data_IF_996554409561
#
_entry.id   IF_996554409561
#
_cell.length_a   1.000
_cell.length_b   1.000
_cell.length_c   1.000
_cell.angle_alpha   90.00
_cell.angle_beta   90.00
_cell.angle_gamma   90.00
#
_symmetry.space_group_name_H-M   'P 1'
#
loop_
_entity.id
_entity.type
_entity.pdbx_description
1 polymer ?
#
# COMPACT_ATOMS: atom_id res chain seq x y z
N UNK A 1 3.33 -35.01 -6.87
CA UNK A 1 3.02 -33.59 -6.61
C UNK A 1 3.61 -33.32 -5.24
N UNK A 2 4.82 -32.79 -5.19
CA UNK A 2 4.91 -32.31 -3.81
C UNK A 2 5.00 -30.55 -3.63
N UNK A 3 4.17 -30.05 -3.81
CA UNK A 3 4.19 -28.73 -3.28
C UNK A 3 4.75 -28.49 -2.24
N UNK A 4 5.76 -27.15 -2.78
CA UNK A 4 6.82 -26.66 -1.46
C UNK A 4 5.76 -26.25 -0.77
N UNK A 5 5.19 -26.73 0.49
CA UNK A 5 4.86 -26.14 1.33
C UNK A 5 5.91 -25.51 2.74
N UNK A 6 5.71 -24.22 2.32
CA UNK A 6 6.75 -23.53 3.43
C UNK A 6 5.82 -23.55 4.41
N UNK A 7 6.18 -24.94 4.69
CA UNK A 7 6.07 -25.07 6.41
C UNK A 7 6.26 -23.93 6.99
N UNK A 8 4.78 -22.86 7.47
CA UNK A 8 5.06 -21.67 8.55
C UNK A 8 5.17 -22.30 9.84
N UNK A 9 6.41 -22.07 10.14
CA UNK A 9 6.44 -21.89 11.77
C UNK A 9 4.63 -21.59 12.58
N UNK A 10 4.94 -22.75 13.90
CA UNK A 10 3.66 -22.21 14.20
C UNK A 10 3.97 -20.83 15.21
N UNK A 11 4.99 -20.26 15.02
CA UNK A 11 5.58 -18.94 15.91
C UNK A 11 5.23 -18.11 14.79
N UNK A 12 5.03 -18.16 13.78
CA UNK A 12 4.93 -16.68 12.52
C UNK A 12 3.76 -16.65 12.15
N UNK A 13 3.68 -15.36 12.70
CA UNK A 13 1.89 -14.34 12.56
C UNK A 13 1.58 -14.45 10.59
N UNK A 14 1.11 -15.37 10.46
CA UNK A 14 0.16 -15.36 9.16
C UNK A 14 -0.74 -13.98 8.74
N UNK A 15 -0.30 -13.09 7.73
CA UNK A 15 -1.13 -12.16 7.32
C UNK A 15 -2.39 -12.61 6.56
N UNK A 16 -3.88 -11.67 7.25
CA UNK A 16 -5.08 -12.19 7.30
C UNK A 16 -5.32 -11.90 5.92
N UNK A 17 -5.90 -12.98 5.07
CA UNK A 17 -6.48 -13.00 4.26
C UNK A 17 -7.66 -12.21 3.60
N UNK A 18 -7.89 -11.24 2.20
CA UNK A 18 -9.34 -10.49 2.03
C UNK A 18 -9.59 -11.25 0.72
N UNK A 19 -10.76 -10.95 0.05
CA UNK A 19 -11.04 -10.51 -1.07
C UNK A 19 -11.47 -9.31 -1.36
N UNK A 20 -11.13 -8.28 -2.46
CA UNK A 20 -11.40 -7.85 -3.10
C UNK A 20 -11.89 -7.72 -4.35
N UNK A 21 -13.56 -7.66 -4.70
CA UNK A 21 -13.90 -7.75 -5.60
C UNK A 21 -13.86 -6.45 -6.31
N UNK A 22 -13.27 -6.59 -7.70
CA UNK A 22 -13.11 -5.87 -8.70
C UNK A 22 -14.33 -4.92 -9.39
N UNK A 23 -15.74 -6.02 -9.40
CA UNK A 23 -16.70 -5.91 -10.52
C UNK A 23 -17.20 -4.45 -9.36
N UNK A 24 -17.16 -4.76 -8.05
CA UNK A 24 -17.54 -3.91 -6.96
C UNK A 24 -17.03 -2.05 -7.63
N UNK A 25 -18.06 -0.96 -7.51
CA UNK A 25 -17.74 0.35 -7.57
C UNK A 25 -16.35 0.02 -6.58
N UNK A 26 -15.52 1.47 -7.49
CA UNK A 26 -14.33 1.54 -6.63
C UNK A 26 -14.42 1.87 -4.77
N UNK A 27 -15.34 2.67 -4.50
CA UNK A 27 -15.51 3.33 -3.79
C UNK A 27 -15.97 2.54 -2.70
N UNK A 28 -16.00 1.15 -2.67
CA UNK A 28 -16.88 0.12 -2.17
C UNK A 28 -16.36 -0.91 -2.00
N UNK A 29 -14.60 -1.16 -2.60
CA UNK A 29 -14.00 -2.37 -2.62
C UNK A 29 -13.80 -2.96 -1.54
N UNK A 30 -12.95 -2.22 -0.64
CA UNK A 30 -12.49 -2.17 0.47
C UNK A 30 -13.28 -1.99 2.21
N UNK A 31 -14.55 -1.52 1.59
CA UNK A 31 -15.31 -0.86 2.60
C UNK A 31 -15.31 -2.04 3.69
N UNK A 32 -15.77 -3.72 3.40
CA UNK A 32 -15.94 -4.36 4.55
C UNK A 32 -14.27 -4.90 5.55
N UNK A 33 -13.26 -4.76 4.85
CA UNK A 33 -11.96 -4.74 5.43
C UNK A 33 -11.62 -3.71 6.22
N UNK A 34 -11.81 -2.13 5.61
CA UNK A 34 -11.71 -0.68 6.21
C UNK A 34 -12.68 -0.91 7.50
N UNK A 35 -13.71 -1.50 7.34
CA UNK A 35 -14.43 -1.33 8.80
C UNK A 35 -13.66 -2.16 9.92
N UNK A 36 -13.29 -3.04 9.50
CA UNK A 36 -12.77 -4.31 10.84
C UNK A 36 -11.21 -3.11 11.30
N UNK A 37 -10.35 -2.55 10.39
CA UNK A 37 -9.64 -1.79 10.90
C UNK A 37 -9.86 -0.19 11.12
N UNK A 38 -11.08 0.16 11.47
CA UNK A 38 -11.16 1.63 11.76
C UNK A 38 -10.47 2.16 12.51
N UNK A 39 -10.49 1.81 13.81
CA UNK A 39 -9.61 2.06 15.15
C UNK A 39 -8.35 2.17 15.31
N UNK A 40 -7.82 1.01 14.26
CA UNK A 40 -6.24 0.76 14.14
C UNK A 40 -5.59 1.82 13.21
N UNK A 41 -6.15 1.94 12.52
CA UNK A 41 -6.19 3.33 11.61
C UNK A 41 -6.49 4.54 11.70
N UNK A 42 -7.08 4.99 13.08
CA UNK A 42 -7.32 5.99 13.75
C UNK A 42 -5.43 5.94 14.27
N UNK A 43 -5.07 4.97 14.65
CA UNK A 43 -4.14 5.25 15.46
C UNK A 43 -2.80 5.11 14.43
N UNK A 44 -2.71 5.13 13.34
CA UNK A 44 -1.61 4.98 12.16
C UNK A 44 -1.81 6.30 11.59
N UNK A 45 -3.03 7.15 12.03
CA UNK A 45 -3.17 8.71 11.85
C UNK A 45 -2.34 9.30 12.82
N UNK A 46 -2.43 9.30 14.31
CA UNK A 46 -1.68 10.30 14.73
C UNK A 46 0.11 9.22 14.82
N UNK A 47 0.09 8.46 14.38
CA UNK A 47 1.54 8.21 14.23
C UNK A 47 2.06 8.88 13.07
N UNK A 48 1.63 8.89 11.64
CA UNK A 48 2.08 9.63 10.63
C UNK A 48 1.43 11.26 11.11
N UNK A 49 1.18 11.74 11.76
CA UNK A 49 1.37 13.36 12.42
C UNK A 49 2.70 13.41 13.22
N UNK A 50 2.57 12.24 13.95
CA UNK A 50 4.12 12.62 15.19
C UNK A 50 5.55 12.50 13.88
N UNK A 51 5.09 11.56 12.89
CA UNK A 51 6.34 11.73 12.03
C UNK A 51 6.61 12.86 11.07
N UNK A 52 5.26 13.51 10.78
CA UNK A 52 5.26 14.86 10.19
C UNK A 52 5.71 16.09 11.01
N UNK A 53 5.65 15.91 12.11
CA UNK A 53 5.97 16.83 12.95
C UNK A 53 7.39 16.72 13.54
N UNK A 54 7.92 15.40 13.30
CA UNK A 54 9.37 15.61 13.56
C UNK A 54 9.70 15.86 12.52
N UNK A 55 9.29 15.60 10.93
CA UNK A 55 10.28 16.63 9.72
C UNK A 55 10.16 17.29 9.97
N UNK A 56 8.80 18.08 9.98
CA UNK A 56 8.86 19.56 9.15
C UNK A 56 9.05 20.89 10.66
N UNK A 57 9.13 20.26 11.90
CA UNK A 57 9.18 20.46 13.28
C UNK A 57 8.20 20.93 13.85
N UNK A 58 7.12 21.31 14.91
CA UNK A 58 6.59 20.50 15.60
C UNK A 58 5.38 22.26 15.50
N UNK A 59 5.87 23.53 15.32
CA UNK A 59 5.73 24.55 15.36
C UNK A 59 4.94 24.74 13.62
N UNK A 60 5.67 24.28 12.71
CA UNK A 60 5.06 24.36 11.43
C UNK A 60 4.22 23.16 10.60
N UNK A 61 4.64 21.82 11.34
CA UNK A 61 4.44 20.36 10.59
C UNK A 61 2.87 20.75 10.69
N UNK A 62 2.08 21.31 11.95
CA UNK A 62 0.17 21.07 11.76
C UNK A 62 -0.13 21.95 10.69
N UNK A 63 0.22 22.76 10.02
CA UNK A 63 0.07 24.13 9.27
C UNK A 63 0.67 23.39 7.78
N UNK A 64 1.70 22.92 8.11
CA UNK A 64 2.13 22.38 6.70
C UNK A 64 1.22 21.26 6.42
N UNK A 65 0.97 19.94 6.81
CA UNK A 65 0.05 18.78 6.82
C UNK A 65 -1.17 19.56 6.32
N UNK A 66 -2.22 20.22 7.21
CA UNK A 66 -3.58 20.93 6.82
C UNK A 66 -3.05 21.72 5.30
N UNK A 67 -2.38 22.40 5.09
CA UNK A 67 -2.23 23.18 3.72
C UNK A 67 -2.27 22.27 2.65
N UNK A 68 -0.89 21.04 2.39
CA UNK A 68 -0.90 19.69 1.83
C UNK A 68 -2.31 19.08 1.67
N UNK A 69 -2.65 18.30 2.95
CA UNK A 69 -4.24 17.73 2.77
C UNK A 69 -5.33 18.39 2.41
N UNK A 70 -5.32 19.93 2.38
CA UNK A 70 -6.37 20.37 1.41
C UNK A 70 -6.16 20.58 -0.40
N UNK A 71 -5.23 20.58 -0.44
CA UNK A 71 -4.65 20.59 -1.92
C UNK A 71 -4.17 19.17 -2.39
N UNK A 72 -4.26 18.63 -1.61
CA UNK A 72 -4.09 17.32 -2.13
C UNK A 72 -5.79 16.17 -2.25
N UNK A 73 -6.63 16.90 -0.88
CA UNK A 73 -7.87 16.46 -1.31
C UNK A 73 -8.63 17.28 -2.46
N UNK A 74 -8.50 18.37 -2.86
CA UNK A 74 -8.71 19.05 -4.26
C UNK A 74 -8.69 18.90 -5.25
N UNK A 75 -7.14 17.94 -5.50
CA UNK A 75 -6.81 17.51 -6.60
C UNK A 75 -8.02 15.78 -6.88
N UNK A 76 -7.83 15.38 -5.69
CA UNK A 76 -8.48 14.39 -5.38
C UNK A 76 -10.01 14.13 -5.88
N UNK A 77 -10.63 15.21 -5.30
CA UNK A 77 -11.64 15.74 -5.21
C UNK A 77 -12.29 15.78 -7.54
N UNK A 78 -11.11 16.76 -7.90
CA UNK A 78 -11.53 16.92 -9.45
C UNK A 78 -10.91 15.81 -10.03
N UNK A 79 -10.67 14.39 -9.35
CA UNK A 79 -10.29 12.79 -10.12
C UNK A 79 -9.22 12.80 -10.84
N UNK A 80 -8.16 13.95 -10.55
CA UNK A 80 -6.53 13.89 -11.10
C UNK A 80 -5.70 12.78 -10.35
N UNK A 81 -5.93 12.51 -9.48
CA UNK A 81 -5.31 11.08 -8.45
C UNK A 81 -5.85 9.75 -9.40
N UNK A 82 -4.96 9.33 -9.45
CA UNK A 82 -5.10 7.32 -9.64
C UNK A 82 -5.51 6.84 -8.75
N UNK A 83 -6.94 5.74 -8.99
CA UNK A 83 -7.02 5.31 -7.89
C UNK A 83 -8.33 5.90 -6.70
N UNK A 84 -8.33 7.52 -7.20
CA UNK A 84 -9.06 8.49 -6.35
C UNK A 84 -10.69 8.02 -5.86
N UNK A 85 -10.78 7.53 -6.57
CA UNK A 85 -12.04 7.07 -5.61
C UNK A 85 -12.34 5.63 -4.72
N UNK A 86 -11.36 5.03 -5.14
CA UNK A 86 -11.34 3.99 -4.02
C UNK A 86 -10.27 4.75 -2.02
N UNK A 87 -9.50 5.67 -2.40
CA UNK A 87 -9.36 6.79 -1.86
C UNK A 87 -10.48 7.51 -0.95
N UNK A 88 -11.95 8.21 -1.68
CA UNK A 88 -12.79 8.49 -1.45
C UNK A 88 -12.97 7.74 -0.68
N UNK A 89 -13.75 6.38 -1.11
CA UNK A 89 -14.35 5.31 -0.33
C UNK A 89 -13.61 4.74 1.53
N UNK A 90 -12.26 5.21 1.00
CA UNK A 90 -11.30 5.08 2.80
C UNK A 90 -12.05 6.07 3.61
N UNK A 91 -11.90 7.59 2.87
CA UNK A 91 -12.01 8.31 3.76
C UNK A 91 -13.88 8.34 4.30
N UNK A 92 -14.89 8.33 3.38
CA UNK A 92 -15.93 7.78 3.94
C UNK A 92 -15.87 6.68 5.23
N UNK A 93 -15.36 5.76 4.97
CA UNK A 93 -15.09 4.14 6.03
C UNK A 93 -14.72 4.39 7.07
N UNK A 94 -13.50 5.31 7.33
CA UNK A 94 -12.81 5.39 8.27
C UNK A 94 -12.90 6.17 8.97
N UNK A 95 -13.21 7.68 8.08
CA UNK A 95 -13.54 8.94 8.77
C UNK A 95 -11.75 9.80 8.56
N UNK A 96 -10.64 8.95 8.12
CA UNK A 96 -9.63 9.93 7.91
C UNK A 96 -9.81 10.86 7.01
N UNK A 97 -9.03 12.27 6.80
CA UNK A 97 -9.11 13.36 5.59
C UNK A 97 -8.26 12.56 4.38
N UNK A 98 -9.15 13.12 3.01
CA UNK A 98 -9.00 12.28 1.79
C UNK A 98 -7.28 12.87 1.35
N UNK A 99 -7.14 13.75 1.55
CA UNK A 99 -5.80 14.53 1.41
C UNK A 99 -4.65 13.71 2.51
N UNK A 100 -4.91 13.32 3.80
CA UNK A 100 -4.04 12.37 4.15
C UNK A 100 -4.26 11.16 3.65
N UNK A 101 -4.97 10.53 3.47
CA UNK A 101 -5.11 9.34 2.78
C UNK A 101 -3.85 9.22 1.31
N UNK A 102 -4.33 10.03 0.84
CA UNK A 102 -3.53 10.53 -0.36
C UNK A 102 -1.83 10.59 0.03
N UNK A 103 -1.65 11.94 0.51
CA UNK A 103 -0.05 11.94 1.63
C UNK A 103 0.51 10.47 1.79
N UNK A 104 -0.43 9.74 2.35
CA UNK A 104 0.18 8.05 2.47
C UNK A 104 0.47 7.41 1.69
N UNK A 105 -0.08 7.33 0.64
CA UNK A 105 0.41 6.61 -0.71
C UNK A 105 1.82 7.09 -0.80
N UNK A 106 2.13 8.23 -1.01
CA UNK A 106 3.73 8.36 -0.95
C UNK A 106 4.43 8.05 0.02
N UNK A 107 4.31 7.93 1.40
CA UNK A 107 5.07 7.48 2.61
C UNK A 107 5.23 5.83 2.42
N UNK A 108 4.55 5.45 1.23
CA UNK A 108 4.66 3.95 1.15
C UNK A 108 5.49 3.76 0.07
N UNK A 109 6.38 4.87 -0.94
CA UNK A 109 6.72 5.22 -1.71
C UNK A 109 8.35 5.49 -1.54
N UNK A 110 8.36 6.30 -0.23
CA UNK A 110 9.96 6.59 -0.22
C UNK A 110 10.14 6.30 0.62
N UNK A 111 10.04 5.44 1.67
CA UNK A 111 10.95 4.57 2.87
C UNK A 111 11.36 2.98 2.54
N UNK A 112 11.70 2.41 1.94
CA UNK A 112 11.74 0.91 1.84
C UNK A 112 13.36 0.35 1.66
N UNK A 113 13.86 -0.74 2.32
CA UNK A 113 14.61 -1.37 2.16
C UNK A 113 13.96 -2.82 2.12
N UNK A 114 14.33 -3.44 0.43
CA UNK A 114 13.92 -4.09 -0.02
C UNK A 114 14.87 -5.40 -0.66
N UNK A 115 14.43 -6.59 -0.35
CA UNK A 115 15.29 -7.85 -0.95
C UNK A 115 14.31 -8.79 -1.72
N UNK A 116 14.97 -8.67 -2.62
CA UNK A 116 14.16 -9.71 -4.10
C UNK A 116 14.79 -10.57 -4.68
N UNK A 117 14.54 -12.23 -4.88
CA UNK A 117 14.96 -13.08 -5.36
C UNK A 117 13.98 -13.87 -6.36
N UNK A 118 14.58 -13.96 -7.93
CA UNK A 118 14.29 -14.89 -8.79
C UNK A 118 15.18 -15.59 -8.75
N UNK A 119 14.47 -16.75 -8.73
CA UNK A 119 15.37 -18.14 -9.14
C UNK A 119 14.59 -19.29 -9.80
N UNK A 120 15.06 -20.22 -10.32
CA UNK A 120 14.45 -21.39 -10.90
C UNK A 120 13.96 -22.71 -9.68
N UNK A 121 13.45 -23.20 -9.50
CA UNK A 121 13.08 -24.57 -8.99
C UNK A 121 13.81 -25.84 -9.74
N UNK A 122 14.71 -26.10 -9.04
CA UNK A 122 15.51 -27.34 -10.03
C UNK A 122 14.49 -28.87 -10.20
N UNK A 123 13.23 -29.07 -9.36
CA UNK A 123 13.07 -30.01 -9.68
C UNK A 123 11.92 -30.34 -9.87
N UNK A 124 11.18 -28.90 -10.36
CA UNK A 124 9.85 -28.63 -11.18
C UNK A 124 10.11 -27.74 -12.28
N UNK A 125 11.31 -27.29 -12.39
CA UNK A 125 11.36 -26.09 -13.47
C UNK A 125 10.81 -24.84 -13.45
N UNK A 126 9.99 -24.76 -12.08
CA UNK A 126 8.57 -23.40 -12.03
C UNK A 126 10.10 -22.35 -11.48
N UNK A 127 9.32 -20.78 -11.95
CA UNK A 127 9.92 -19.79 -11.57
C UNK A 127 9.42 -19.57 -10.20
N UNK A 128 10.33 -19.30 -8.83
CA UNK A 128 10.20 -19.06 -8.03
C UNK A 128 10.55 -17.59 -7.25
N UNK A 129 9.83 -16.82 -6.96
CA UNK A 129 10.03 -15.69 -6.86
C UNK A 129 9.55 -14.99 -5.22
N UNK A 130 10.80 -14.79 -4.38
CA UNK A 130 10.92 -14.66 -3.62
C UNK A 130 11.25 -12.72 -2.51
N UNK A 131 10.77 -12.49 -1.51
CA UNK A 131 10.99 -11.30 -1.72
C UNK A 131 10.89 -11.17 0.29
N UNK A 132 11.60 -10.08 0.80
CA UNK A 132 11.55 -9.23 2.05
C UNK A 132 11.16 -7.83 2.04
N UNK A 133 10.56 -7.28 2.79
CA UNK A 133 9.90 -6.13 2.90
C UNK A 133 10.14 -5.44 4.15
N UNK A 134 11.03 -4.39 4.24
CA UNK A 134 11.75 -4.55 5.42
C UNK A 134 11.71 -2.94 5.46
N UNK A 135 10.89 -2.38 6.67
CA UNK A 135 10.47 -1.27 6.89
C UNK A 135 10.44 -0.24 8.46
N UNK A 136 11.16 0.74 8.93
CA UNK A 136 11.04 1.26 9.91
C UNK A 136 10.07 1.22 10.81
N UNK A 137 8.90 1.21 10.46
CA UNK A 137 7.58 1.34 10.51
C UNK A 137 6.70 0.22 11.28
N UNK A 138 7.08 -0.23 12.43
CA UNK A 138 6.50 -1.70 12.96
C UNK A 138 4.98 -1.85 12.74
N UNK A 139 4.64 -0.15 13.22
CA UNK A 139 2.95 -0.64 13.37
C UNK A 139 2.37 -1.03 12.18
N UNK A 140 3.14 -1.30 10.91
CA UNK A 140 2.79 -1.87 9.55
C UNK A 140 2.41 -3.27 9.92
N UNK A 141 3.42 -3.81 10.35
CA UNK A 141 3.31 -5.21 10.73
C UNK A 141 1.43 -5.84 10.85
N UNK A 142 1.31 -4.75 11.94
CA UNK A 142 -0.61 -5.59 12.07
C UNK A 142 -1.56 -5.30 11.04
N UNK A 143 -0.98 -4.26 9.68
CA UNK A 143 -1.95 -3.73 8.61
C UNK A 143 -1.47 -4.57 7.74
N UNK A 144 -0.64 -5.44 7.81
CA UNK A 144 -0.28 -6.44 6.69
C UNK A 144 -1.30 -7.37 6.83
N UNK A 145 -1.99 -7.55 4.87
CA UNK A 145 -2.82 -8.23 4.58
C UNK A 145 -2.51 -8.77 3.31
N UNK A 146 -3.48 -10.57 3.37
CA UNK A 146 -3.22 -11.11 1.46
C UNK A 146 -4.31 -10.38 1.30
N UNK A 147 -4.14 -10.25 -0.29
CA UNK A 147 -5.89 -9.94 -0.87
C UNK A 147 -5.64 -10.62 -1.86
N UNK A 148 -6.85 -11.44 -2.02
CA UNK A 148 -7.10 -12.24 -3.61
C UNK A 148 -7.78 -11.10 -4.26
N UNK A 149 -7.26 -10.45 -5.43
CA UNK A 149 -8.26 -9.23 -5.99
C UNK A 149 -9.06 -10.54 -7.36
N UNK A 150 -10.83 -10.54 -7.13
CA UNK A 150 -11.39 -11.47 -8.07
C UNK A 150 -12.13 -10.67 -9.00
N UNK A 151 -12.31 -10.75 -10.39
CA UNK A 151 -13.16 -10.17 -11.19
C UNK A 151 -13.92 -11.40 -11.68
N UNK A 152 -15.54 -11.21 -11.87
CA UNK A 152 -16.68 -11.98 -12.20
C UNK A 152 -16.11 -13.47 -11.71
N UNK A 153 -16.10 -13.01 -9.86
CA UNK A 153 -15.71 -14.04 -9.03
C UNK A 153 -14.20 -15.39 -8.61
N UNK A 154 -13.72 -14.42 -9.74
CA UNK A 154 -12.41 -15.38 -10.15
C UNK A 154 -10.79 -14.60 -9.49
N UNK A 155 -10.30 -15.11 -9.14
CA UNK A 155 -9.00 -14.55 -8.76
C UNK A 155 -8.16 -14.05 -9.67
N UNK A 156 -7.97 -12.89 -9.84
CA UNK A 156 -7.10 -12.57 -11.51
C UNK A 156 -5.68 -12.48 -11.12
N UNK A 157 -5.52 -11.84 -9.44
CA UNK A 157 -4.22 -11.72 -8.93
C UNK A 157 -4.33 -11.58 -7.64
N UNK A 158 -3.02 -12.03 -6.52
CA UNK A 158 -2.91 -11.81 -5.59
C UNK A 158 -1.78 -10.58 -5.34
N UNK A 159 -2.20 -10.19 -3.86
CA UNK A 159 -0.91 -9.16 -3.25
C UNK A 159 -0.59 -9.11 -1.92
N UNK A 160 0.14 -8.68 -1.55
CA UNK A 160 0.68 -8.51 -0.21
C UNK A 160 0.56 -6.77 0.20
N UNK A 161 -0.34 -6.32 0.62
CA UNK A 161 -0.41 -5.18 0.93
C UNK A 161 -0.73 -4.89 2.65
N UNK A 162 -0.59 -3.14 2.93
CA UNK A 162 -1.32 -2.61 4.07
C UNK A 162 -2.63 -1.96 3.97
N UNK A 163 -3.10 -2.42 5.22
CA UNK A 163 -4.65 -0.97 5.35
C UNK A 163 -4.94 -0.09 4.75
N UNK A 164 -4.85 0.70 4.20
CA UNK A 164 -4.90 2.13 4.02
C UNK A 164 -4.18 2.58 2.74
N UNK A 165 -3.17 1.18 2.10
CA UNK A 165 -2.55 1.53 0.68
C UNK A 165 -3.05 0.64 -0.36
N UNK A 166 -3.44 1.55 -1.58
CA UNK A 166 -4.16 1.04 -2.75
C UNK A 166 -3.75 0.83 -3.63
N UNK A 167 -2.12 0.93 -3.43
CA UNK A 167 -0.87 0.20 -4.19
C UNK A 167 -0.53 -1.35 -3.76
N UNK A 168 -0.08 -2.18 -4.52
CA UNK A 168 0.68 -3.40 -4.71
C UNK A 168 1.33 -3.40 -4.92
N UNK A 169 3.14 -3.29 -4.24
CA UNK A 169 4.22 -4.01 -4.36
C UNK A 169 4.81 -5.18 -4.25
N UNK A 170 4.00 -5.74 -3.81
CA UNK A 170 4.12 -7.26 -3.54
C UNK A 170 2.89 -7.95 -4.23
N UNK A 171 3.07 -9.10 -5.76
CA UNK A 171 1.72 -9.44 -5.96
C UNK A 171 1.88 -10.23 -6.92
N UNK A 172 1.63 -11.41 -7.58
CA UNK A 172 1.63 -12.28 -8.70
C UNK A 172 -0.06 -11.90 -9.59
N UNK A 173 -0.05 -12.26 -10.77
CA UNK A 173 -0.87 -12.71 -11.66
C UNK A 173 -1.34 -14.48 -11.74
N UNK A 174 -2.57 -14.62 -10.97
CA UNK A 174 -2.66 -16.16 -10.52
C UNK A 174 -2.50 -17.09 -12.23
N UNK A 175 -3.10 -16.62 -13.04
CA UNK A 175 -3.09 -17.40 -14.56
C UNK A 175 -2.76 -16.89 -15.52
N UNK A 176 -1.77 -17.93 -16.25
CA UNK A 176 -0.91 -17.54 -17.24
C UNK A 176 -0.06 -16.37 -16.44
N UNK A 177 0.94 -16.30 -15.49
CA UNK A 177 0.85 -15.19 -15.01
C UNK A 177 2.51 -15.26 -14.70
N UNK A 178 2.70 -13.54 -13.97
CA UNK A 178 3.80 -12.89 -13.34
C UNK A 178 3.91 -12.90 -12.00
N UNK A 179 5.01 -12.89 -11.79
CA UNK A 179 5.26 -12.19 -10.20
C UNK A 179 6.21 -10.58 -10.28
N UNK A 180 5.44 -9.33 -9.52
CA UNK A 180 6.18 -8.60 -8.99
C UNK A 180 6.41 -8.03 -7.72
N UNK A 181 7.78 -7.83 -7.37
CA UNK A 181 8.40 -6.93 -5.97
C UNK A 181 8.82 -5.88 -6.32
N UNK A 182 8.29 -4.84 -6.15
CA UNK A 182 8.75 -3.43 -6.18
C UNK A 182 9.97 -3.01 -4.99
N UNK A 183 11.27 -2.85 -5.47
CA UNK A 183 12.26 -2.46 -4.99
C UNK A 183 12.27 -0.96 -4.85
N UNK A 184 12.54 -0.35 -3.52
CA UNK A 184 13.21 1.02 -3.54
C UNK A 184 14.72 1.28 -4.08
N UNK A 185 14.58 2.23 -4.79
CA UNK A 185 15.90 3.13 -5.43
C UNK A 185 16.23 4.55 -5.09
N UNK A 186 17.29 4.52 -4.59
CA UNK A 186 18.10 5.63 -3.80
C UNK A 186 19.10 6.65 -5.38
N UNK A 187 18.47 7.09 -6.22
CA UNK A 187 19.22 7.48 -7.29
C UNK A 187 19.86 8.87 -7.12
N UNK A 188 19.16 9.61 -5.86
CA UNK A 188 20.02 10.81 -5.71
C UNK A 188 18.95 11.93 -6.54
N UNK A 189 18.43 13.03 -5.80
CA UNK A 189 17.44 14.02 -6.60
C UNK A 189 17.04 14.47 -5.42
N UNK A 190 16.81 16.27 -6.01
CA UNK A 190 16.09 17.16 -4.93
C UNK A 190 14.21 17.13 -4.87
N UNK A 191 13.35 16.61 -4.15
CA UNK A 191 12.68 16.84 -4.25
C UNK A 191 11.92 18.17 -5.39
N UNK A 192 12.40 19.01 -4.82
CA UNK A 192 11.83 20.20 -5.93
C UNK A 192 12.15 20.01 -7.01
N UNK A 193 13.25 19.56 -7.79
CA UNK A 193 13.62 18.93 -9.41
C UNK A 193 12.82 17.95 -9.68
N UNK A 194 12.54 17.02 -9.03
CA UNK A 194 11.52 16.12 -9.46
C UNK A 194 10.00 16.13 -9.44
N UNK A 195 9.48 17.32 -8.57
CA UNK A 195 8.55 17.97 -8.67
C UNK A 195 8.02 18.93 -10.09
N UNK A 196 9.04 19.69 -10.01
CA UNK A 196 9.63 20.59 -11.57
C UNK A 196 9.50 19.56 -12.73
N UNK A 197 9.76 18.57 -12.80
CA UNK A 197 10.35 17.97 -13.94
C UNK A 197 8.66 16.91 -14.09
N UNK A 198 8.20 16.53 -12.90
CA UNK A 198 6.96 15.84 -13.11
C UNK A 198 5.73 17.16 -13.31
N UNK A 199 5.38 18.17 -13.11
CA UNK A 199 4.68 19.03 -13.29
C UNK A 199 4.82 19.87 -14.81
N UNK A 200 5.61 19.51 -15.45
CA UNK A 200 6.06 20.53 -16.71
C UNK A 200 5.95 18.99 -18.23
N UNK A 201 4.98 17.96 -17.23
CA UNK A 201 4.56 16.71 -18.51
C UNK A 201 3.41 16.90 -18.67
#
# INVERSE_FOLDING_TARGET
MSSIICNVPSDVSVPPRFVVNLDSPPMLRWQHILRLYRDQLREVEKKIDSMVNEIVGQWMGPMFENVLSTIMAGITQLGLVYYGQELKGFSRDTGMPLGKLVMIQFVYECFACCTSIVCQDEQTNTPMHIRTMDWGLDFLKQLTIDVDFQRNGQTVFKGTTWIGYVGILTGMRVQNGYSVSVNFRHTGGQLTTNLKTALAR
#
